data_IF_719200381965
#
_entry.id   IF_719200381965
#
_cell.length_a   1.000
_cell.length_b   1.000
_cell.length_c   1.000
_cell.angle_alpha   90.00
_cell.angle_beta   90.00
_cell.angle_gamma   90.00
#
_symmetry.space_group_name_H-M   'P 1'
#
loop_
_entity.id
_entity.type
_entity.pdbx_description
1 polymer ?
#
# COMPACT_ATOMS: atom_id res chain seq x y z
N UNK A 1 -2.91 13.52 -2.99
CA UNK A 1 -1.97 14.56 -2.15
C UNK A 1 -0.49 13.68 -3.07
N UNK A 2 -0.55 12.17 -3.41
CA UNK A 2 0.74 11.58 -4.37
C UNK A 2 1.10 12.47 -5.64
N UNK A 3 -0.58 13.28 -6.51
CA UNK A 3 0.10 13.95 -7.49
C UNK A 3 0.57 15.69 -7.27
N UNK A 4 0.39 15.88 -6.44
CA UNK A 4 0.84 17.56 -5.75
C UNK A 4 2.49 16.90 -5.63
N UNK A 5 2.41 16.10 -4.82
CA UNK A 5 4.08 15.44 -4.47
C UNK A 5 5.24 15.19 -5.40
N UNK A 6 4.23 14.55 -6.70
CA UNK A 6 5.08 14.25 -8.09
C UNK A 6 5.05 15.71 -8.77
N UNK A 7 4.52 16.89 -8.37
CA UNK A 7 4.36 18.18 -9.19
C UNK A 7 5.33 18.79 -8.32
N UNK A 8 5.63 19.26 -7.10
CA UNK A 8 6.19 19.86 -6.34
C UNK A 8 7.88 18.76 -6.24
N UNK A 9 8.03 17.86 -6.77
CA UNK A 9 8.97 16.55 -6.66
C UNK A 9 9.60 16.73 -5.02
N UNK A 10 8.30 16.73 -4.10
CA UNK A 10 8.65 16.33 -2.74
C UNK A 10 8.77 15.29 -2.32
N UNK A 11 9.28 14.96 -1.34
CA UNK A 11 10.26 13.50 -1.19
C UNK A 11 9.33 13.24 0.53
N UNK A 12 8.33 12.90 0.64
CA UNK A 12 7.48 12.18 2.02
C UNK A 12 8.62 11.13 2.57
N UNK A 13 8.58 11.05 3.72
CA UNK A 13 9.10 9.98 4.51
C UNK A 13 8.45 8.63 4.27
N UNK A 14 8.75 7.31 4.35
CA UNK A 14 8.00 6.16 4.64
C UNK A 14 6.88 6.05 4.87
N UNK A 15 6.79 6.73 6.29
CA UNK A 15 5.53 6.17 6.72
C UNK A 15 4.26 7.44 6.29
N UNK A 16 4.88 8.51 6.09
CA UNK A 16 4.19 9.51 5.33
C UNK A 16 3.74 9.06 4.02
N UNK A 17 4.60 8.57 3.11
CA UNK A 17 4.44 7.64 1.98
C UNK A 17 3.24 6.54 1.80
N UNK A 18 3.69 5.89 3.04
CA UNK A 18 2.61 4.40 3.44
C UNK A 18 1.22 5.24 3.72
N UNK A 19 0.65 6.14 4.58
CA UNK A 19 0.23 6.57 5.15
C UNK A 19 -1.03 7.41 4.07
N UNK A 20 0.04 7.72 2.63
CA UNK A 20 -0.81 8.34 1.70
C UNK A 20 -1.35 7.35 0.90
N UNK A 21 -0.65 6.40 0.93
CA UNK A 21 -0.33 5.51 -0.45
C UNK A 21 -0.97 4.45 -0.46
N UNK A 22 -1.11 3.62 1.12
CA UNK A 22 -1.75 2.79 1.19
C UNK A 22 -3.26 2.97 1.22
N UNK A 23 -4.24 3.75 1.63
CA UNK A 23 -4.85 3.98 0.83
C UNK A 23 -5.49 4.21 -0.03
N UNK A 24 -4.55 4.96 -1.09
CA UNK A 24 -5.09 4.78 -2.86
C UNK A 24 -4.69 3.36 -3.07
N UNK A 25 -4.61 2.29 -2.22
CA UNK A 25 -4.75 1.43 -3.18
C UNK A 25 -5.89 0.78 -3.19
N UNK A 26 -7.00 1.39 -2.69
CA UNK A 26 -8.49 1.66 -3.26
C UNK A 26 -8.73 -0.48 -2.31
N UNK A 27 -8.70 -1.12 -1.47
CA UNK A 27 -8.89 -2.19 -0.54
C UNK A 27 -9.71 -1.84 -0.40
N UNK A 28 -10.39 -1.00 1.08
CA UNK A 28 -11.49 -0.69 1.62
C UNK A 28 -12.74 -1.32 0.44
N UNK A 29 -12.50 0.09 -1.04
CA UNK A 29 -13.30 -0.34 -1.22
C UNK A 29 -13.48 -1.55 -2.60
N UNK A 30 -12.75 -2.51 -2.62
CA UNK A 30 -12.63 -3.67 -3.68
C UNK A 30 -13.39 -4.68 -2.39
N UNK A 31 -12.94 -4.33 -1.09
CA UNK A 31 -13.55 -5.29 -0.35
C UNK A 31 -15.23 -5.02 -0.15
N UNK A 32 -15.88 -3.66 -0.36
CA UNK A 32 -17.25 -3.29 -0.20
C UNK A 32 -17.60 -3.76 -1.16
N UNK A 33 -17.13 -4.01 -2.52
CA UNK A 33 -17.99 -3.80 -3.79
C UNK A 33 -18.08 -5.64 -3.82
N UNK A 34 -16.58 -6.22 -3.24
CA UNK A 34 -17.25 -7.77 -2.67
C UNK A 34 -18.14 -8.07 -2.32
N UNK A 35 -18.44 -7.22 -0.88
CA UNK A 35 -19.68 -7.35 -0.27
C UNK A 35 -20.45 -7.43 -0.85
N UNK A 36 -20.98 -6.34 -1.14
CA UNK A 36 -22.11 -5.97 -2.06
C UNK A 36 -22.17 -7.16 -3.31
N UNK A 37 -21.43 -7.45 -4.13
CA UNK A 37 -21.66 -9.13 -4.92
C UNK A 37 -22.24 -10.09 -3.94
N UNK A 38 -22.17 -10.14 -2.94
CA UNK A 38 -22.37 -11.65 -2.06
C UNK A 38 -23.75 -11.43 -1.90
N UNK A 39 -24.92 -10.38 -2.49
CA UNK A 39 -26.04 -9.98 -2.02
C UNK A 39 -26.95 -10.53 -0.57
N UNK A 40 -27.89 -11.59 -0.72
CA UNK A 40 -28.43 -11.38 0.91
C UNK A 40 -27.37 -12.44 2.23
N UNK A 41 -26.38 -12.76 1.55
CA UNK A 41 -25.47 -13.34 2.24
C UNK A 41 -24.58 -12.18 3.39
N UNK A 42 -24.67 -11.43 2.86
CA UNK A 42 -23.56 -9.98 3.28
C UNK A 42 -24.64 -9.00 4.61
N UNK A 43 -24.02 -9.04 5.80
CA UNK A 43 -24.82 -8.49 6.51
C UNK A 43 -24.72 -6.94 6.94
N UNK A 44 -25.36 -6.09 7.34
CA UNK A 44 -25.31 -4.80 7.89
C UNK A 44 -23.64 -4.80 9.02
N UNK A 45 -23.60 -5.29 10.26
CA UNK A 45 -22.07 -5.58 10.47
C UNK A 45 -20.88 -5.88 9.94
N UNK A 46 -21.09 -6.36 8.37
CA UNK A 46 -19.92 -6.55 7.39
C UNK A 46 -19.46 -5.66 6.96
N UNK A 47 -20.39 -4.48 6.45
CA UNK A 47 -19.97 -3.11 5.91
C UNK A 47 -19.73 -2.18 7.15
N UNK A 48 -20.27 -2.06 8.11
CA UNK A 48 -19.77 -1.69 9.41
C UNK A 48 -18.04 -2.02 9.56
N UNK A 49 -17.91 -3.57 9.91
CA UNK A 49 -16.63 -4.11 9.77
C UNK A 49 -15.80 -3.22 9.07
N UNK A 50 -15.87 -3.44 8.05
CA UNK A 50 -15.22 -2.39 6.48
C UNK A 50 -14.78 -1.31 6.87
N UNK A 51 -15.58 -0.28 7.27
CA UNK A 51 -15.72 0.91 7.42
C UNK A 51 -14.87 1.95 8.59
N UNK A 52 -14.94 0.70 9.50
CA UNK A 52 -14.94 1.26 11.09
C UNK A 52 -13.35 1.23 11.06
N UNK A 53 -12.98 2.87 11.29
CA UNK A 53 -11.38 3.27 11.37
C UNK A 53 -11.10 3.23 12.51
N UNK A 54 -9.60 2.81 12.85
CA UNK A 54 -8.89 1.86 12.48
C UNK A 54 -9.22 -0.01 12.25
N UNK A 55 -9.42 -0.36 10.89
CA UNK A 55 -9.72 -1.37 10.99
C UNK A 55 -8.35 -2.27 10.22
N UNK A 56 -7.86 -3.17 11.44
CA UNK A 56 -6.58 -4.03 11.65
C UNK A 56 -6.59 -4.62 10.29
N UNK A 57 -7.13 -5.39 9.39
CA UNK A 57 -6.99 -6.23 8.50
C UNK A 57 -6.92 -5.16 7.29
N UNK A 58 -7.82 -4.53 7.09
CA UNK A 58 -7.71 -3.89 5.71
C UNK A 58 -6.52 -3.03 5.78
N UNK A 59 -6.30 -2.04 6.83
CA UNK A 59 -4.82 -1.03 6.97
C UNK A 59 -3.80 -2.45 6.54
N UNK A 60 -3.62 -3.61 6.56
CA UNK A 60 -2.63 -4.40 6.88
C UNK A 60 -2.29 -4.88 5.62
N UNK A 61 -3.65 -5.23 4.67
CA UNK A 61 -4.02 -5.67 3.20
C UNK A 61 -3.73 -4.67 2.14
N UNK A 62 -4.01 -3.25 2.70
CA UNK A 62 -3.62 -2.20 1.43
C UNK A 62 -1.85 -2.02 1.93
N UNK A 63 -1.22 -1.97 2.67
CA UNK A 63 0.20 -2.01 3.02
C UNK A 63 1.05 -3.41 2.06
N UNK A 64 0.90 -4.18 1.86
CA UNK A 64 0.37 -5.62 1.71
C UNK A 64 0.75 -4.98 0.03
N UNK A 65 -0.84 -4.35 -0.10
CA UNK A 65 -1.05 -4.39 -1.41
C UNK A 65 -0.07 -3.55 -2.22
N UNK A 66 0.64 -2.22 -1.29
CA UNK A 66 1.21 -1.16 -1.92
C UNK A 66 2.42 -1.53 -1.56
N UNK A 67 3.03 -2.73 -1.18
CA UNK A 67 4.60 -2.35 -1.01
C UNK A 67 4.66 -3.90 -2.18
N UNK A 68 3.85 -4.77 -2.85
CA UNK A 68 3.85 -5.60 -3.65
C UNK A 68 3.21 -4.78 -4.96
N UNK A 69 2.95 -4.20 -5.11
CA UNK A 69 2.56 -3.05 -6.42
C UNK A 69 3.79 -2.37 -6.79
N UNK A 70 4.67 -1.78 -6.16
CA UNK A 70 5.69 -0.78 -5.74
C UNK A 70 6.28 -2.16 -6.14
N UNK A 71 7.19 -3.55 -5.62
CA UNK A 71 7.93 -4.42 -5.96
C UNK A 71 7.77 -4.52 -7.35
N UNK A 72 7.11 -4.60 -8.03
CA UNK A 72 6.89 -5.19 -9.15
C UNK A 72 6.74 -4.18 -10.35
N UNK A 73 6.01 -2.78 -9.99
CA UNK A 73 6.01 -1.98 -11.15
C UNK A 73 6.84 -0.59 -11.02
N UNK A 74 8.04 -0.58 -10.10
CA UNK A 74 8.85 0.24 -9.59
C UNK A 74 9.79 0.71 -10.86
N UNK A 75 10.55 -0.32 -11.78
CA UNK A 75 11.45 0.02 -12.89
C UNK A 75 10.59 0.75 -14.10
N UNK A 76 8.98 0.26 -14.02
CA UNK A 76 8.63 0.73 -15.10
C UNK A 76 8.38 2.20 -14.89
N UNK A 77 7.43 2.17 -13.32
CA UNK A 77 7.10 3.83 -12.77
C UNK A 77 8.27 4.87 -13.10
N UNK A 78 9.38 4.16 -12.68
CA UNK A 78 10.19 5.49 -12.76
C UNK A 78 10.88 5.92 -14.12
N UNK A 79 10.45 4.96 -15.03
CA UNK A 79 10.68 5.64 -16.48
C UNK A 79 10.42 6.41 -17.49
N UNK A 80 9.06 6.69 -16.78
CA UNK A 80 7.89 7.48 -16.93
C UNK A 80 7.87 9.02 -16.53
N UNK A 81 8.82 9.02 -15.48
CA UNK A 81 8.95 9.92 -14.10
C UNK A 81 7.63 9.78 -12.91
N UNK A 82 7.16 8.96 -12.64
CA UNK A 82 6.43 8.58 -11.67
C UNK A 82 7.01 9.23 -10.34
N UNK A 83 5.74 9.43 -9.43
CA UNK A 83 6.31 9.83 -7.67
C UNK A 83 6.88 8.01 -7.43
N UNK A 84 8.34 8.38 -6.69
CA UNK A 84 9.31 7.21 -6.38
C UNK A 84 8.28 6.19 -5.57
N UNK A 85 8.59 5.45 -5.77
CA UNK A 85 7.45 3.90 -5.06
C UNK A 85 8.46 3.70 -3.43
N UNK A 86 8.34 2.79 -2.54
CA UNK A 86 8.73 1.98 -1.45
C UNK A 86 10.26 1.63 -1.87
N UNK A 87 10.90 1.18 -2.94
CA UNK A 87 11.87 0.60 -3.32
C UNK A 87 13.08 2.11 -3.26
N UNK A 88 12.21 2.88 -4.05
CA UNK A 88 13.64 4.44 -4.03
C UNK A 88 12.94 4.98 -2.76
N UNK A 89 12.25 5.10 -2.34
CA UNK A 89 12.27 5.68 -0.26
C UNK A 89 13.27 4.93 0.02
N UNK A 90 13.47 3.13 0.44
CA UNK A 90 13.93 2.40 1.05
C UNK A 90 16.00 2.45 0.31
N UNK A 91 16.31 2.72 -0.95
CA UNK A 91 17.46 3.11 -1.51
C UNK A 91 17.79 4.42 -1.32
N UNK A 92 16.90 5.00 -1.63
CA UNK A 92 17.65 6.95 -1.07
C UNK A 92 17.65 7.09 0.50
N UNK A 93 17.09 6.53 1.28
CA UNK A 93 16.71 7.04 2.93
C UNK A 93 18.18 5.91 3.56
N UNK A 94 18.01 4.84 2.97
CA UNK A 94 19.09 4.09 3.86
C UNK A 94 20.66 3.29 3.06
N UNK A 95 20.65 4.45 2.00
CA UNK A 95 21.86 4.45 0.97
C UNK A 95 22.56 3.11 0.62
N UNK A 96 21.10 1.80 0.67
CA UNK A 96 21.10 0.35 0.37
C UNK A 96 20.94 -0.03 -0.92
N UNK A 97 21.92 -0.92 -1.86
CA UNK A 97 21.33 -1.26 -3.18
C UNK A 97 20.04 -1.43 -3.06
N UNK A 98 19.20 -1.55 -4.81
CA UNK A 98 17.87 -2.12 -4.59
C UNK A 98 17.03 -3.44 -4.75
N UNK A 99 18.15 -4.31 -4.35
CA UNK A 99 18.24 -5.82 -4.74
C UNK A 99 17.90 -5.80 -2.78
N UNK A 100 18.81 -4.95 -1.95
CA UNK A 100 18.64 -4.99 -0.30
C UNK A 100 17.19 -4.74 -0.25
N UNK A 101 17.25 -3.40 -0.84
CA UNK A 101 15.51 -2.44 -0.68
C UNK A 101 14.39 -3.91 -0.73
N UNK A 102 14.47 -4.39 -1.87
CA UNK A 102 13.49 -5.71 -2.43
C UNK A 102 13.49 -6.25 -1.42
N UNK A 103 14.41 -7.17 -0.69
CA UNK A 103 14.68 -8.11 0.09
C UNK A 103 14.06 -7.90 1.60
N UNK A 104 14.17 -6.49 1.74
CA UNK A 104 13.65 -5.91 3.24
C UNK A 104 12.32 -5.76 2.73
N UNK A 105 11.58 -5.49 1.81
CA UNK A 105 9.87 -4.44 1.60
C UNK A 105 9.62 -6.37 1.18
N UNK A 106 10.26 -7.08 0.93
CA UNK A 106 9.36 -8.60 0.73
C UNK A 106 9.35 -9.19 2.41
N UNK A 107 10.15 -8.56 3.13
CA UNK A 107 9.89 -9.15 4.82
C UNK A 107 9.17 -8.73 5.25
N UNK A 108 9.40 -7.45 4.89
CA UNK A 108 7.80 -6.97 6.01
C UNK A 108 6.46 -7.21 5.47
N UNK A 109 6.15 -7.83 3.83
CA UNK A 109 5.21 -8.20 3.22
C UNK A 109 4.99 -9.24 4.08
N UNK A 110 5.51 -10.27 4.39
CA UNK A 110 5.65 -11.87 5.01
C UNK A 110 5.69 -11.43 6.38
N UNK A 111 5.86 -10.40 6.73
CA UNK A 111 5.82 -10.27 8.56
C UNK A 111 4.32 -9.52 8.19
N UNK A 112 3.53 -8.87 7.40
CA UNK A 112 2.29 -8.24 7.77
C UNK A 112 1.67 -9.23 7.25
N UNK A 113 1.81 -10.42 6.48
CA UNK A 113 0.67 -11.14 6.23
C UNK A 113 0.24 -11.92 7.63
N UNK A 114 1.42 -11.88 8.80
CA UNK A 114 0.99 -13.15 10.02
C UNK A 114 -0.24 -11.81 10.88
N UNK A 115 -0.16 -10.59 10.49
CA UNK A 115 -1.70 -10.40 11.06
C UNK A 115 -2.42 -9.94 10.49
N UNK A 116 -2.48 -11.18 9.12
CA UNK A 116 -4.00 -11.34 8.53
C UNK A 116 -4.31 -13.09 9.04
N UNK A 117 -3.67 -13.68 9.06
CA UNK A 117 -3.39 -15.26 9.73
C UNK A 117 -3.75 -15.12 11.07
#
# INVERSE_FOLDING_TARGET
MEAKWSSEKYVPTIEEYLHVASPSTAYPLFITISFVKMGDFVTKEAFEWVLNEPNTIVNVASIIGRIMNDLVSHEFEQKREHVASAVEYYTKRYGISKQEAHEELQKQVTNAWKDVN
#
